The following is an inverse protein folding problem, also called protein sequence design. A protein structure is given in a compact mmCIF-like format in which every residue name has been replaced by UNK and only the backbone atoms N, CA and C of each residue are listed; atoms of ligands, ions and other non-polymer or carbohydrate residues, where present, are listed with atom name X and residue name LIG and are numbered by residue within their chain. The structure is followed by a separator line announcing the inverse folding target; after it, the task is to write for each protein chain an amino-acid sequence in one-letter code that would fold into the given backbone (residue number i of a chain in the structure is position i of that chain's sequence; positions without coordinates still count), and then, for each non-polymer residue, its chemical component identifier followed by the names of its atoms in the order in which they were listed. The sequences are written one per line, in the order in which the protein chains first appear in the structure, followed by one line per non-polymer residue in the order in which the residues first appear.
data_IF_707784083214
#
_entry.id   IF_707784083214
#
_cell.length_a   1.000
_cell.length_b   1.000
_cell.length_c   1.000
_cell.angle_alpha   90.00
_cell.angle_beta   90.00
_cell.angle_gamma   90.00
#
_symmetry.space_group_name_H-M   'P 1'
#
loop_
_entity.id
_entity.type
_entity.pdbx_description
1 polymer ?
#
# COMPACT_ATOMS: atom_id res chain seq x y z
N UNK A 1 -25.91 -13.45 15.21
CA UNK A 1 -25.61 -14.26 13.72
C UNK A 1 -24.04 -13.51 13.26
N UNK A 2 -23.89 -13.88 12.93
CA UNK A 2 -22.24 -13.19 12.33
C UNK A 2 -22.70 -12.68 10.85
N UNK A 3 -22.05 -11.30 10.91
CA UNK A 3 -22.37 -10.56 9.69
C UNK A 3 -21.63 -11.56 8.21
N UNK A 4 -22.72 -10.91 7.32
CA UNK A 4 -22.62 -11.93 5.84
C UNK A 4 -21.18 -10.71 5.48
N UNK A 5 -20.92 -9.72 5.73
CA UNK A 5 -19.51 -8.84 5.31
C UNK A 5 -18.79 -9.75 5.54
N UNK A 6 -18.55 -10.32 6.97
CA UNK A 6 -17.71 -10.90 7.17
C UNK A 6 -17.33 -12.16 7.06
N UNK A 7 -17.78 -12.54 6.68
CA UNK A 7 -18.32 -14.24 5.79
C UNK A 7 -17.46 -14.15 4.42
N UNK A 8 -17.70 -12.68 3.50
CA UNK A 8 -17.28 -13.16 2.38
C UNK A 8 -15.94 -12.31 2.72
N UNK A 9 -15.55 -11.27 3.72
CA UNK A 9 -13.85 -11.24 4.05
C UNK A 9 -13.04 -12.18 4.40
N UNK A 10 -13.82 -13.23 5.41
CA UNK A 10 -13.11 -14.59 5.71
C UNK A 10 -12.78 -15.23 4.16
N UNK A 11 -13.56 -15.40 3.18
CA UNK A 11 -13.76 -16.32 2.22
C UNK A 11 -12.48 -15.35 1.13
N UNK A 12 -12.21 -14.25 1.08
CA UNK A 12 -11.35 -13.62 0.48
C UNK A 12 -10.20 -13.82 0.75
N UNK A 13 -9.85 -13.89 2.28
CA UNK A 13 -8.45 -13.75 2.80
C UNK A 13 -8.11 -15.34 2.74
N UNK A 14 -9.00 -16.30 3.01
CA UNK A 14 -8.71 -17.68 3.11
C UNK A 14 -8.36 -18.37 1.70
N UNK A 15 -9.53 -18.10 0.88
CA UNK A 15 -9.59 -18.98 -0.66
C UNK A 15 -8.78 -18.12 -1.90
N UNK A 16 -8.53 -16.38 -1.72
CA UNK A 16 -8.27 -15.92 -2.44
C UNK A 16 -6.49 -15.23 -2.11
N UNK A 17 -6.31 -14.68 -1.05
CA UNK A 17 -5.49 -13.71 -0.76
C UNK A 17 -4.29 -15.21 -0.44
N UNK A 18 -4.63 -15.96 0.78
CA UNK A 18 -3.93 -16.74 1.20
C UNK A 18 -3.79 -17.96 0.34
N UNK A 19 -5.11 -18.37 -0.29
CA UNK A 19 -4.93 -20.18 -1.02
C UNK A 19 -4.50 -20.83 -0.25
N UNK A 20 -5.05 -20.81 0.92
CA UNK A 20 -5.24 -21.76 2.20
C UNK A 20 -5.17 -23.38 1.43
N UNK A 21 -4.40 -24.41 1.33
CA UNK A 21 -3.84 -25.47 0.86
C UNK A 21 -4.22 -26.81 2.10
N UNK A 22 -5.07 -28.12 2.41
CA UNK A 22 -4.92 -28.76 3.04
C UNK A 22 -3.75 -29.52 3.52
N UNK A 23 -3.59 -29.13 5.02
CA UNK A 23 -2.29 -29.61 5.64
C UNK A 23 -0.97 -28.57 5.65
N UNK A 24 -1.66 -27.34 5.80
CA UNK A 24 -0.84 -26.04 5.40
C UNK A 24 -1.26 -25.34 7.05
N UNK A 25 -0.26 -24.99 7.87
CA UNK A 25 -0.19 -23.93 8.88
C UNK A 25 -0.31 -22.28 8.46
N UNK A 26 -1.25 -21.80 9.15
CA UNK A 26 -1.57 -20.36 9.09
C UNK A 26 -1.57 -19.61 9.94
N UNK A 27 -0.79 -18.38 10.63
CA UNK A 27 -0.77 -17.76 11.17
C UNK A 27 -1.46 -16.18 11.06
N UNK A 28 -2.34 -16.25 12.16
CA UNK A 28 -3.44 -15.18 12.19
C UNK A 28 -2.60 -14.21 13.45
N UNK A 29 -2.17 -13.00 12.66
CA UNK A 29 -1.66 -12.16 13.56
C UNK A 29 -2.69 -10.83 13.77
N UNK A 30 -3.30 -10.50 14.64
CA UNK A 30 -4.41 -9.63 14.65
C UNK A 30 -4.00 -8.80 16.24
N UNK A 31 -4.07 -8.01 15.74
CA UNK A 31 -4.20 -6.37 16.51
C UNK A 31 -5.78 -5.69 16.79
N UNK A 32 -6.24 -5.85 18.10
CA UNK A 32 -7.08 -5.34 18.39
C UNK A 32 -8.35 -5.32 17.57
N UNK A 33 -8.58 -6.63 17.42
CA UNK A 33 -9.40 -7.21 16.18
C UNK A 33 -10.76 -8.07 17.23
N UNK A 34 -11.73 -7.92 16.90
CA UNK A 34 -13.07 -8.01 16.97
C UNK A 34 -12.90 -9.74 16.76
N UNK A 35 -12.85 -10.58 18.48
CA UNK A 35 -12.51 -11.46 18.74
C UNK A 35 -13.28 -12.54 18.36
N UNK A 36 -14.57 -11.96 17.72
CA UNK A 36 -15.68 -13.23 17.04
C UNK A 36 -15.07 -13.08 15.46
N UNK A 37 -14.45 -12.11 14.88
CA UNK A 37 -14.26 -12.37 13.24
C UNK A 37 -12.89 -12.93 13.22
N UNK A 38 -11.74 -13.02 14.69
CA UNK A 38 -10.63 -13.52 14.17
C UNK A 38 -11.30 -15.18 14.60
N UNK A 39 -12.13 -15.47 14.82
CA UNK A 39 -12.72 -16.67 15.74
C UNK A 39 -13.37 -17.12 14.41
N UNK A 40 -14.44 -15.88 13.48
CA UNK A 40 -15.09 -17.12 12.03
C UNK A 40 -13.72 -17.18 10.92
N UNK A 41 -12.22 -16.50 10.99
CA UNK A 41 -11.16 -16.91 10.01
C UNK A 41 -10.76 -18.02 10.16
N UNK A 42 -10.58 -18.53 11.83
CA UNK A 42 -9.87 -19.32 12.19
C UNK A 42 -10.87 -20.87 11.79
N UNK A 43 -11.81 -20.62 12.27
CA UNK A 43 -13.30 -21.70 11.56
C UNK A 43 -12.70 -21.43 10.09
N UNK A 44 -12.56 -20.92 8.90
CA UNK A 44 -13.05 -20.71 7.75
C UNK A 44 -11.68 -21.08 7.03
N UNK A 45 -10.50 -21.31 8.06
CA UNK A 45 -9.23 -21.75 7.69
C UNK A 45 -8.99 -23.19 7.74
N UNK A 46 -9.34 -23.65 9.16
CA UNK A 46 -9.74 -25.21 9.55
C UNK A 46 -11.01 -25.67 8.34
N UNK A 47 -11.89 -25.07 8.28
CA UNK A 47 -12.47 -25.70 6.99
C UNK A 47 -12.18 -25.90 5.04
N UNK A 48 -10.93 -25.30 5.15
CA UNK A 48 -10.30 -25.20 3.91
C UNK A 48 -9.32 -26.56 4.33
N UNK A 49 -9.58 -27.21 5.36
CA UNK A 49 -8.29 -27.97 5.51
C UNK A 49 -6.75 -27.51 5.93
N UNK A 50 -6.85 -26.31 6.67
CA UNK A 50 -5.87 -25.82 7.29
C UNK A 50 -5.32 -25.81 8.72
N UNK A 51 -4.49 -25.51 9.02
CA UNK A 51 -4.24 -25.43 10.73
C UNK A 51 -3.84 -24.19 10.82
N UNK A 52 -4.85 -23.33 11.96
CA UNK A 52 -5.50 -22.10 12.10
C UNK A 52 -4.22 -22.09 13.47
N UNK A 53 -2.86 -21.06 13.71
CA UNK A 53 -2.73 -20.47 14.57
C UNK A 53 -2.90 -19.07 14.56
N UNK A 54 -3.34 -18.58 16.05
CA UNK A 54 -3.97 -17.32 16.33
C UNK A 54 -2.33 -16.49 17.26
N UNK A 55 -2.23 -15.10 16.92
CA UNK A 55 -1.74 -14.68 18.34
C UNK A 55 -2.64 -13.11 18.46
N UNK A 56 -3.04 -13.07 18.75
CA UNK A 56 -3.31 -11.81 19.55
C UNK A 56 -2.91 -11.03 20.30
N UNK A 57 -2.75 -9.56 19.44
CA UNK A 57 -2.14 -8.27 20.15
C UNK A 57 -3.16 -7.18 20.55
N UNK A 58 -2.55 -6.48 21.51
CA UNK A 58 -3.07 -5.26 21.65
C UNK A 58 -2.28 -4.03 21.58
N UNK A 59 -2.24 -2.93 21.14
CA UNK A 59 -1.74 -1.87 20.92
C UNK A 59 -1.21 -0.98 22.17
N UNK A 60 -2.42 -1.10 22.47
CA UNK A 60 -2.26 -1.03 24.49
C UNK A 60 -0.82 -1.34 25.27
N UNK A 61 -0.91 -2.70 24.99
CA UNK A 61 -0.28 -3.64 26.01
C UNK A 61 1.49 -3.31 25.27
N UNK A 62 1.37 -3.37 23.48
CA UNK A 62 2.37 -3.03 23.19
C UNK A 62 3.06 -2.02 23.26
N UNK A 63 2.01 -0.73 23.55
CA UNK A 63 2.65 0.72 23.81
C UNK A 63 3.61 0.59 24.41
N UNK A 64 3.14 -0.34 25.80
CA UNK A 64 3.79 -0.04 27.65
C UNK A 64 4.72 -0.49 27.14
N UNK A 65 4.82 -2.07 26.54
CA UNK A 65 6.06 -2.76 26.46
C UNK A 65 7.03 -2.08 25.28
N UNK A 66 7.01 -1.54 24.39
CA UNK A 66 7.65 -0.70 23.76
C UNK A 66 8.50 0.78 24.51
N UNK A 67 7.72 0.74 25.51
CA UNK A 67 8.68 2.39 26.12
C UNK A 67 9.73 2.19 27.16
N UNK A 68 9.21 0.68 27.49
CA UNK A 68 10.60 0.20 28.04
C UNK A 68 11.34 -1.06 28.13
N UNK A 69 11.16 -1.40 26.35
CA UNK A 69 11.54 -2.31 25.64
C UNK A 69 13.30 -2.30 25.54
N UNK A 70 14.23 -3.47 25.90
CA UNK A 70 15.66 -4.04 26.78
C UNK A 70 15.80 -4.48 25.72
N UNK A 71 17.25 -4.68 24.66
CA UNK A 71 17.67 -5.42 23.83
C UNK A 71 17.35 -7.05 23.97
N UNK A 72 17.25 -7.55 25.39
CA UNK A 72 17.32 -8.86 25.83
C UNK A 72 15.79 -9.45 25.56
N UNK A 73 15.05 -8.39 26.16
CA UNK A 73 13.66 -8.84 25.83
C UNK A 73 13.09 -9.08 24.35
N UNK A 74 13.73 -8.10 23.51
CA UNK A 74 13.37 -7.97 22.26
C UNK A 74 13.91 -9.09 21.54
N UNK A 75 15.35 -9.36 21.91
CA UNK A 75 15.69 -10.81 21.31
C UNK A 75 14.98 -12.27 21.57
N UNK A 76 14.59 -12.16 22.90
CA UNK A 76 13.89 -13.49 23.24
C UNK A 76 12.68 -13.68 22.37
N UNK A 77 11.66 -12.23 22.24
CA UNK A 77 10.76 -12.43 21.33
C UNK A 77 10.95 -13.02 20.41
N UNK A 78 11.55 -12.15 19.61
CA UNK A 78 12.06 -12.28 18.11
C UNK A 78 12.23 -13.81 17.94
N UNK A 79 12.97 -14.33 18.59
CA UNK A 79 13.71 -15.95 18.52
C UNK A 79 12.55 -16.66 18.93
N UNK A 80 11.32 -16.29 19.46
CA UNK A 80 9.76 -17.35 20.01
C UNK A 80 8.99 -16.76 18.34
N UNK A 81 8.59 -15.45 18.08
CA UNK A 81 8.43 -15.19 16.87
C UNK A 81 8.52 -16.12 15.59
N UNK A 82 10.01 -15.55 15.39
CA UNK A 82 10.77 -16.00 14.63
C UNK A 82 10.40 -17.57 14.13
N UNK A 83 10.59 -18.70 14.80
CA UNK A 83 10.82 -20.21 14.90
C UNK A 83 9.29 -20.45 14.89
N UNK A 84 7.92 -19.61 15.41
CA UNK A 84 6.95 -19.92 14.52
C UNK A 84 6.46 -19.50 13.72
N UNK A 85 7.23 -18.32 12.67
CA UNK A 85 6.93 -17.48 11.47
C UNK A 85 7.61 -18.66 10.63
N UNK A 86 8.52 -19.30 11.05
CA UNK A 86 9.18 -20.06 10.11
C UNK A 86 8.98 -21.79 9.89
N UNK A 87 7.75 -21.83 10.66
CA UNK A 87 7.09 -22.74 10.73
C UNK A 87 5.88 -22.92 10.13
N UNK A 88 5.09 -21.57 9.58
CA UNK A 88 3.90 -21.29 8.56
C UNK A 88 3.61 -20.92 7.48
N UNK A 89 3.10 -21.57 6.11
CA UNK A 89 3.18 -21.30 5.17
C UNK A 89 2.46 -20.28 4.79
N UNK A 90 0.84 -19.96 5.72
CA UNK A 90 0.78 -18.52 5.62
C UNK A 90 0.25 -17.70 6.51
N UNK A 91 0.41 -16.46 6.64
CA UNK A 91 -0.17 -15.25 7.14
C UNK A 91 -1.09 -14.50 6.85
N UNK A 92 -1.70 -14.05 7.98
CA UNK A 92 -2.68 -13.02 7.95
C UNK A 92 -2.43 -12.14 9.23
N UNK A 93 -2.29 -11.15 8.45
CA UNK A 93 -2.13 -9.92 9.69
C UNK A 93 -3.04 -8.86 9.67
N UNK A 94 -4.06 -8.82 10.39
CA UNK A 94 -5.11 -8.28 10.79
C UNK A 94 -4.86 -6.89 11.59
N UNK A 95 -4.87 -4.90 11.25
CA UNK A 95 -4.87 -4.50 11.96
C UNK A 95 -5.69 -3.89 12.55
N UNK A 96 -6.28 -3.16 13.10
CA UNK A 96 -7.30 -2.67 14.14
C UNK A 96 -6.99 -1.47 14.21
N UNK A 97 -6.11 -0.92 14.96
CA UNK A 97 -5.76 -0.01 15.11
C UNK A 97 -6.62 1.27 15.94
N UNK A 98 -7.53 1.12 16.55
CA UNK A 98 -8.27 2.10 17.16
C UNK A 98 -8.06 3.83 17.37
N UNK A 99 -6.61 3.74 17.14
CA UNK A 99 -6.21 5.15 17.58
C UNK A 99 -4.63 5.36 16.73
N UNK A 100 -4.80 5.91 15.93
CA UNK A 100 -3.47 6.04 14.71
C UNK A 100 -2.28 6.78 15.35
N UNK A 101 -2.98 7.70 16.79
CA UNK A 101 -1.06 7.98 17.52
C UNK A 101 -1.00 7.29 18.23
N UNK A 102 -1.61 5.97 18.98
CA UNK A 102 -1.19 5.65 19.97
C UNK A 102 0.16 5.20 20.22
N UNK A 103 0.84 5.02 19.49
CA UNK A 103 2.50 5.02 19.48
C UNK A 103 3.04 6.28 19.24
N UNK A 104 2.66 7.41 19.45
CA UNK A 104 3.44 8.96 19.07
C UNK A 104 4.07 9.29 20.15
N UNK A 105 4.50 8.40 21.54
CA UNK A 105 5.04 9.33 22.44
C UNK A 105 5.93 8.25 22.81
N UNK A 106 6.04 6.86 22.06
CA UNK A 106 7.03 6.16 22.45
C UNK A 106 8.46 6.88 21.84
N UNK A 107 9.59 6.91 22.58
CA UNK A 107 10.79 7.54 22.80
C UNK A 107 11.64 6.73 20.95
N UNK A 108 11.66 7.31 20.11
CA UNK A 108 12.36 7.30 18.86
C UNK A 108 13.72 5.88 18.95
N UNK A 109 14.10 5.98 19.53
CA UNK A 109 15.30 5.16 20.02
C UNK A 109 14.90 3.50 20.58
N UNK A 110 13.79 3.53 21.16
CA UNK A 110 13.26 2.37 21.64
C UNK A 110 12.55 1.87 20.08
N UNK A 111 11.75 2.61 19.72
CA UNK A 111 10.93 1.96 18.51
C UNK A 111 12.02 1.86 17.03
N UNK A 112 13.16 2.24 17.18
CA UNK A 112 14.28 1.82 16.15
C UNK A 112 14.72 0.06 16.91
N UNK A 113 15.03 0.15 18.01
CA UNK A 113 15.00 -0.93 18.38
C UNK A 113 14.30 -2.31 18.91
N UNK A 114 13.33 -2.09 19.00
CA UNK A 114 12.15 -3.23 18.21
C UNK A 114 11.76 -3.13 16.92
N UNK A 115 12.18 -2.34 16.02
CA UNK A 115 12.50 -2.55 14.31
C UNK A 115 13.59 -3.57 14.05
N UNK A 116 14.60 -2.86 14.43
CA UNK A 116 16.18 -3.58 13.97
C UNK A 116 16.02 -5.11 14.60
N UNK A 117 15.93 -5.53 15.98
CA UNK A 117 15.62 -6.89 17.08
C UNK A 117 14.58 -7.59 17.16
N UNK A 118 13.39 -7.18 16.87
CA UNK A 118 12.04 -8.20 16.36
C UNK A 118 11.56 -7.83 15.33
N UNK A 119 10.79 -6.92 14.81
CA UNK A 119 10.08 -6.71 13.62
C UNK A 119 10.85 -7.51 12.63
N UNK A 120 12.03 -6.76 12.33
CA UNK A 120 13.38 -7.22 11.16
C UNK A 120 13.12 -8.87 11.07
N UNK A 121 14.02 -9.10 12.10
CA UNK A 121 14.42 -10.81 11.91
C UNK A 121 12.84 -11.43 12.03
N UNK A 122 11.56 -10.92 12.02
CA UNK A 122 10.36 -11.82 12.13
C UNK A 122 9.63 -11.59 10.64
N UNK A 123 9.28 -10.31 10.54
CA UNK A 123 8.24 -10.16 9.37
C UNK A 123 9.73 -10.29 7.85
N UNK A 124 10.78 -9.31 7.66
CA UNK A 124 11.08 -8.84 6.93
C UNK A 124 12.00 -10.34 6.38
N UNK A 125 12.48 -10.75 6.96
CA UNK A 125 13.44 -11.51 6.74
C UNK A 125 12.87 -13.27 6.93
N UNK A 126 12.09 -13.52 6.92
CA UNK A 126 10.90 -14.29 7.22
C UNK A 126 9.36 -14.20 6.58
N UNK A 127 8.78 -13.71 7.28
CA UNK A 127 7.51 -13.56 7.15
C UNK A 127 7.20 -13.31 5.25
N UNK A 128 7.72 -12.11 4.68
CA UNK A 128 7.36 -11.53 3.72
C UNK A 128 7.98 -12.41 2.32
N UNK A 129 9.66 -12.66 2.37
CA UNK A 129 9.94 -13.88 1.38
C UNK A 129 9.55 -15.63 1.44
N UNK A 130 8.94 -15.86 2.69
CA UNK A 130 8.81 -17.25 2.55
C UNK A 130 7.40 -17.26 2.75
N UNK A 131 6.09 -16.96 2.72
CA UNK A 131 4.67 -17.18 3.80
C UNK A 131 3.87 -16.73 2.28
N UNK A 132 2.89 -17.09 1.73
CA UNK A 132 2.06 -16.48 1.56
C UNK A 132 1.12 -15.95 2.09
N UNK A 133 1.01 -14.39 2.65
CA UNK A 133 0.94 -13.45 3.23
C UNK A 133 -0.27 -12.30 2.86
N UNK A 134 -0.85 -12.02 3.63
CA UNK A 134 -2.03 -10.71 3.74
C UNK A 134 -2.12 -9.82 4.66
N UNK A 135 -2.13 -8.20 4.02
CA UNK A 135 -2.24 -7.40 5.67
C UNK A 135 -3.43 -6.82 5.46
N UNK A 136 -4.62 -6.62 6.19
CA UNK A 136 -5.36 -5.57 5.67
C UNK A 136 -6.12 -4.71 7.31
N UNK A 137 -6.09 -3.71 6.74
CA UNK A 137 -6.62 -2.67 8.28
C UNK A 137 -8.10 -3.05 8.56
N UNK A 138 -8.66 -2.73 9.66
CA UNK A 138 -10.16 -3.24 10.00
C UNK A 138 -10.62 -1.72 9.92
N UNK A 139 -12.16 -1.61 9.52
CA UNK A 139 -12.68 -0.51 9.50
C UNK A 139 -12.88 -0.19 11.11
N UNK A 140 -12.11 1.19 11.70
CA UNK A 140 -12.50 1.03 13.45
C UNK A 140 -13.20 2.29 12.82
N UNK A 141 -13.72 3.04 13.92
CA UNK A 141 -14.21 4.46 13.97
C UNK A 141 -12.71 5.24 14.09
N UNK A 142 -11.68 5.26 14.39
CA UNK A 142 -10.31 5.95 14.24
C UNK A 142 -10.36 6.25 12.60
N UNK A 143 -10.24 4.89 11.69
CA UNK A 143 -10.42 5.01 10.37
C UNK A 143 -11.75 5.81 9.87
N UNK A 144 -12.62 5.61 10.32
CA UNK A 144 -14.05 6.25 9.67
C UNK A 144 -13.56 7.98 10.10
N UNK A 145 -13.60 8.60 11.23
CA UNK A 145 -12.70 9.81 11.18
C UNK A 145 -11.58 10.28 10.67
N UNK A 146 -10.62 9.60 10.24
CA UNK A 146 -9.58 9.83 9.48
C UNK A 146 -10.10 10.15 7.92
N UNK A 147 -11.21 9.17 7.49
CA UNK A 147 -11.85 9.28 6.22
C UNK A 147 -12.85 10.44 6.18
N UNK A 148 -12.83 11.25 7.64
CA UNK A 148 -14.19 12.16 7.47
C UNK A 148 -15.66 11.70 6.93
N UNK A 149 -16.11 10.74 7.61
CA UNK A 149 -17.36 9.50 7.00
C UNK A 149 -17.61 9.01 8.56
N UNK A 150 -18.82 8.88 8.69
CA UNK A 150 -19.63 8.22 9.45
C UNK A 150 -19.12 6.61 9.51
N UNK A 151 -19.40 6.10 10.81
CA UNK A 151 -18.82 4.53 10.97
C UNK A 151 -19.52 4.03 10.02
N UNK A 152 -20.86 4.01 10.22
CA UNK A 152 -21.66 3.22 9.20
C UNK A 152 -21.46 2.95 7.72
N UNK A 153 -21.15 4.38 7.27
CA UNK A 153 -20.82 4.73 5.99
C UNK A 153 -19.71 3.92 5.68
N UNK A 154 -18.62 4.58 6.65
CA UNK A 154 -17.37 3.92 6.29
C UNK A 154 -17.34 2.45 6.27
N UNK A 155 -18.01 1.65 7.53
CA UNK A 155 -18.07 0.35 7.08
C UNK A 155 -18.53 -0.57 5.80
N UNK A 156 -19.81 0.07 5.40
CA UNK A 156 -20.16 -0.41 4.02
C UNK A 156 -19.30 -0.06 2.83
N UNK A 157 -18.73 1.18 2.76
CA UNK A 157 -17.66 1.34 1.88
C UNK A 157 -16.57 0.71 1.90
N UNK A 158 -16.03 0.13 2.84
CA UNK A 158 -14.94 -0.80 3.70
C UNK A 158 -15.16 -2.04 2.98
N UNK A 159 -16.22 -2.80 3.40
CA UNK A 159 -16.55 -4.11 3.34
C UNK A 159 -16.38 -4.05 1.66
N UNK A 160 -16.59 -3.35 1.08
CA UNK A 160 -17.22 -2.91 -0.56
C UNK A 160 -16.14 -3.36 -1.61
N UNK A 161 -15.37 -2.51 -0.85
CA UNK A 161 -13.78 -2.64 -1.27
C UNK A 161 -13.16 -3.80 -1.35
N UNK A 162 -12.96 -4.25 -0.09
CA UNK A 162 -12.34 -5.31 0.74
C UNK A 162 -12.98 -6.62 0.39
N UNK A 163 -14.24 -6.62 -0.24
CA UNK A 163 -14.62 -8.00 -0.74
C UNK A 163 -14.84 -7.69 -2.38
N UNK A 164 -14.59 -6.96 -3.05
CA UNK A 164 -14.31 -7.37 -4.72
C UNK A 164 -13.84 -8.51 -4.76
N UNK A 165 -14.46 -8.90 -6.32
CA UNK A 165 -13.84 -10.03 -7.24
C UNK A 165 -12.58 -9.89 -7.29
N UNK A 166 -11.29 -10.42 -6.52
CA UNK A 166 -10.32 -9.82 -6.85
C UNK A 166 -9.52 -11.20 -8.18
N UNK A 167 -10.45 -12.46 -7.92
CA UNK A 167 -10.27 -13.52 -9.14
C UNK A 167 -10.39 -12.76 -10.48
N UNK A 168 -11.66 -12.06 -10.92
CA UNK A 168 -11.92 -11.28 -12.22
C UNK A 168 -10.89 -10.14 -12.05
N UNK A 169 -10.37 -9.63 -10.82
CA UNK A 169 -9.61 -8.50 -11.34
C UNK A 169 -7.85 -9.13 -11.65
N UNK A 170 -7.34 -10.32 -11.40
CA UNK A 170 -6.67 -11.04 -11.29
C UNK A 170 -6.35 -11.31 -13.01
N UNK A 171 -7.89 -12.10 -13.60
CA UNK A 171 -7.98 -12.16 -15.15
C UNK A 171 -7.68 -10.63 -15.66
N UNK A 172 -8.35 -9.84 -15.37
CA UNK A 172 -8.55 -8.44 -15.97
C UNK A 172 -7.08 -7.40 -16.00
N UNK A 173 -6.16 -7.32 -14.61
CA UNK A 173 -4.43 -6.90 -14.90
C UNK A 173 -3.68 -7.35 -15.88
N UNK A 174 -4.28 -8.47 -16.47
CA UNK A 174 -2.86 -9.24 -17.32
C UNK A 174 -2.75 -8.70 -18.57
N UNK A 175 -4.32 -8.15 -19.61
CA UNK A 175 -3.76 -7.21 -20.49
C UNK A 175 -2.38 -5.94 -20.48
N UNK A 176 -2.74 -5.41 -19.17
CA UNK A 176 -1.79 -4.26 -18.82
C UNK A 176 -0.60 -4.77 -18.26
N UNK A 177 -0.48 -5.87 -17.46
CA UNK A 177 0.80 -6.73 -17.02
C UNK A 177 1.93 -6.49 -18.59
N UNK A 178 0.82 -7.22 -19.36
CA UNK A 178 1.83 -7.79 -20.75
C UNK A 178 2.17 -6.66 -21.40
N UNK A 179 1.34 -5.28 -21.67
CA UNK A 179 1.65 -4.23 -22.46
C UNK A 179 2.53 -3.51 -21.49
N UNK A 180 3.07 -3.21 -20.30
CA UNK A 180 3.76 -2.37 -19.39
C UNK A 180 5.32 -3.36 -20.06
N UNK A 181 5.14 -4.50 -19.89
CA UNK A 181 6.27 -5.65 -19.69
C UNK A 181 6.89 -5.51 -21.24
N UNK A 182 6.60 -4.56 -22.32
CA UNK A 182 6.60 -4.30 -23.39
C UNK A 182 7.24 -2.97 -23.72
N UNK A 183 6.85 -2.19 -23.03
CA UNK A 183 7.10 -0.42 -23.32
C UNK A 183 7.98 -0.55 -22.69
N UNK A 184 8.48 0.66 -23.60
CA UNK A 184 9.96 1.26 -23.43
C UNK A 184 9.88 2.45 -22.89
N UNK A 185 8.97 3.33 -23.19
CA UNK A 185 8.63 5.06 -23.18
C UNK A 185 7.51 5.10 -22.29
N UNK A 186 6.84 5.75 -20.77
CA UNK A 186 6.00 6.02 -20.63
C UNK A 186 5.76 7.66 -20.72
N UNK A 187 4.82 8.73 -21.09
CA UNK A 187 4.31 9.69 -21.13
C UNK A 187 3.26 9.77 -20.42
N UNK A 188 3.29 10.99 -19.02
CA UNK A 188 2.12 11.02 -18.68
C UNK A 188 1.87 12.75 -18.22
N UNK A 189 0.60 13.17 -19.20
CA UNK A 189 0.20 14.14 -18.99
C UNK A 189 -1.01 14.85 -18.09
N UNK A 190 -0.67 15.97 -18.12
CA UNK A 190 -1.79 16.60 -16.47
C UNK A 190 -1.50 17.93 -16.37
N UNK A 191 -2.83 18.66 -15.50
CA UNK A 191 -2.19 19.55 -14.87
C UNK A 191 -0.81 19.73 -14.15
N UNK A 192 0.20 20.87 -14.57
CA UNK A 192 1.25 20.72 -13.81
C UNK A 192 2.17 19.32 -13.85
N UNK A 193 1.65 18.68 -14.92
CA UNK A 193 2.34 17.19 -15.36
C UNK A 193 2.67 17.29 -16.04
N UNK A 194 4.06 16.64 -16.93
CA UNK A 194 4.76 16.58 -18.06
C UNK A 194 5.41 15.72 -17.71
N UNK A 195 5.30 14.44 -17.32
CA UNK A 195 6.79 13.22 -17.19
C UNK A 195 7.13 12.20 -18.16
N UNK A 196 8.38 11.93 -18.61
CA UNK A 196 8.45 11.35 -19.39
C UNK A 196 9.56 9.97 -18.61
N UNK A 197 9.85 8.62 -18.87
CA UNK A 197 10.75 7.77 -18.45
C UNK A 197 10.36 6.65 -18.83
N UNK A 198 11.50 5.84 -18.64
CA UNK A 198 11.82 4.52 -19.33
C UNK A 198 11.42 3.15 -18.10
N UNK A 199 10.68 2.69 -18.40
CA UNK A 199 10.30 1.08 -18.19
C UNK A 199 11.37 0.18 -18.25
N UNK A 200 11.31 0.26 -19.58
CA UNK A 200 12.22 -0.67 -20.08
C UNK A 200 13.12 -2.32 -19.57
N UNK A 201 13.01 -3.20 -19.33
CA UNK A 201 13.64 -3.83 -18.25
C UNK A 201 13.21 -4.24 -17.34
N UNK A 202 12.33 -3.36 -16.79
CA UNK A 202 12.19 -3.48 -15.27
C UNK A 202 10.66 -4.35 -14.98
N UNK A 203 10.66 -5.17 -13.77
CA UNK A 203 9.76 -6.06 -13.50
C UNK A 203 8.58 -5.09 -13.82
N UNK A 204 7.09 -6.04 -13.42
CA UNK A 204 5.81 -5.60 -13.62
C UNK A 204 4.79 -6.28 -12.72
N UNK A 205 4.92 -5.48 -11.96
CA UNK A 205 3.99 -6.27 -10.10
C UNK A 205 2.47 -6.35 -10.40
N UNK A 206 1.45 -7.13 -11.11
CA UNK A 206 0.40 -6.81 -10.54
C UNK A 206 -0.37 -7.28 -9.50
N UNK A 207 -1.04 -6.37 -8.58
CA UNK A 207 -1.81 -6.41 -7.31
C UNK A 207 -3.60 -6.40 -7.46
N UNK A 208 -3.84 -7.68 -7.19
CA UNK A 208 -5.00 -7.99 -7.01
C UNK A 208 -5.79 -9.00 -5.66
N UNK A 209 -5.08 -8.36 -4.88
CA UNK A 209 -5.68 -9.21 -3.35
C UNK A 209 -5.21 -10.12 -2.68
N UNK A 210 -3.41 -10.17 -3.40
CA UNK A 210 -2.90 -10.88 -2.78
C UNK A 210 -2.09 -11.12 -1.58
N UNK A 211 -1.55 -9.98 -1.48
CA UNK A 211 -0.82 -8.99 -0.44
C UNK A 211 -1.45 -8.09 0.63
N UNK A 212 -2.27 -7.16 -0.24
CA UNK A 212 -2.93 -5.81 0.72
C UNK A 212 -4.20 -6.48 0.36
N UNK A 213 -5.25 -5.62 1.35
CA UNK A 213 -6.78 -5.65 1.40
C UNK A 213 -7.15 -4.42 1.91
N UNK A 214 -7.48 -3.43 1.09
CA UNK A 214 -7.69 -3.48 -0.69
C UNK A 214 -6.21 -3.55 -1.40
N UNK A 215 -6.58 -3.97 -2.90
CA UNK A 215 -5.96 -4.14 -3.52
C UNK A 215 -6.57 -3.18 -4.72
N UNK A 216 -5.69 -3.13 -5.74
CA UNK A 216 -6.58 -2.65 -7.75
C UNK A 216 -5.45 -1.87 -8.20
N UNK A 217 -4.16 -2.80 -8.07
CA UNK A 217 -2.92 -1.77 -8.67
C UNK A 217 -2.38 -2.52 -9.58
N UNK A 218 -1.20 -2.11 -10.43
CA UNK A 218 -0.05 -2.69 -11.40
C UNK A 218 0.91 -1.85 -11.32
N UNK A 219 2.11 -1.99 -10.84
CA UNK A 219 3.21 -1.10 -10.32
C UNK A 219 4.27 -1.83 -11.10
N UNK A 220 5.63 -0.54 -11.44
CA UNK A 220 7.09 -1.08 -11.71
C UNK A 220 7.22 0.00 -11.88
N UNK A 221 8.79 0.46 -11.69
CA UNK A 221 9.50 1.00 -11.39
C UNK A 221 10.27 2.12 -12.44
N UNK A 222 10.68 3.38 -12.81
CA UNK A 222 10.89 3.85 -13.88
C UNK A 222 12.39 3.67 -13.62
N UNK A 223 13.18 3.30 -14.95
CA UNK A 223 14.75 3.12 -15.36
C UNK A 223 15.55 4.23 -14.53
N UNK A 224 16.39 3.75 -13.31
CA UNK A 224 16.52 4.92 -12.25
C UNK A 224 17.24 6.08 -13.05
N UNK A 225 17.91 6.61 -13.84
CA UNK A 225 18.36 8.03 -13.94
C UNK A 225 17.25 8.32 -15.73
N UNK A 226 16.05 7.67 -16.01
CA UNK A 226 15.42 8.48 -17.00
C UNK A 226 14.20 8.80 -16.58
N UNK A 227 14.28 9.21 -15.69
CA UNK A 227 12.83 10.70 -15.46
C UNK A 227 13.31 12.13 -15.87
N UNK A 228 12.15 12.56 -16.64
CA UNK A 228 12.40 14.13 -16.99
C UNK A 228 10.94 14.43 -16.84
N UNK A 229 11.40 16.00 -16.07
CA UNK A 229 10.05 16.47 -16.36
C UNK A 229 9.47 17.16 -15.14
N UNK A 230 7.72 17.49 -15.36
CA UNK A 230 7.45 18.28 -14.04
C UNK A 230 6.06 16.96 -13.64
N UNK A 231 5.67 16.97 -12.35
CA UNK A 231 4.54 16.95 -11.67
C UNK A 231 4.22 16.91 -11.09
N UNK A 232 3.12 17.49 -10.23
CA UNK A 232 2.35 18.12 -9.48
C UNK A 232 1.02 17.20 -8.72
N UNK A 233 1.41 16.60 -7.52
CA UNK A 233 0.47 15.87 -6.78
C UNK A 233 -0.72 16.88 -5.99
N UNK A 234 -2.09 15.68 -6.59
CA UNK A 234 -3.26 16.39 -6.72
C UNK A 234 -4.35 16.09 -5.65
N UNK A 235 -3.65 15.09 -5.09
CA UNK A 235 -4.07 14.89 -3.48
C UNK A 235 -2.95 15.16 -2.29
N UNK A 236 -3.71 14.90 -1.30
CA UNK A 236 -3.32 15.16 -0.01
C UNK A 236 -2.59 13.99 0.19
N UNK A 237 -1.40 14.27 0.95
CA UNK A 237 -0.28 13.18 1.39
C UNK A 237 0.08 12.96 3.24
N UNK A 238 -0.18 12.30 3.85
CA UNK A 238 0.66 12.35 5.15
C UNK A 238 1.95 10.89 5.34
N UNK A 239 2.40 11.84 5.74
CA UNK A 239 3.81 11.50 6.22
C UNK A 239 4.80 12.05 7.46
N UNK A 240 5.23 10.79 8.25
CA UNK A 240 5.55 11.37 9.34
C UNK A 240 4.85 11.88 10.66
N UNK A 241 3.40 12.05 10.13
CA UNK A 241 2.62 12.40 11.07
C UNK A 241 2.16 13.98 10.07
N UNK A 242 2.78 14.61 9.47
CA UNK A 242 2.27 15.99 8.61
C UNK A 242 2.00 15.80 7.35
N UNK A 243 1.09 16.44 7.19
CA UNK A 243 -0.09 16.67 6.22
C UNK A 243 0.24 17.30 4.71
N UNK A 244 1.07 16.97 3.95
CA UNK A 244 1.40 17.73 2.56
C UNK A 244 0.36 17.81 1.41
N UNK A 245 0.60 19.05 0.92
CA UNK A 245 -0.67 19.42 -0.20
C UNK A 245 0.32 20.07 -1.37
N UNK A 246 -0.25 19.62 -2.18
CA UNK A 246 0.35 20.64 -3.68
C UNK A 246 1.74 20.78 -3.97
N UNK A 247 2.36 19.03 -3.36
CA UNK A 247 3.57 18.98 -3.54
C UNK A 247 3.97 18.74 -5.14
N UNK A 248 4.80 19.57 -5.71
CA UNK A 248 5.63 19.70 -6.96
C UNK A 248 7.00 19.32 -7.15
N UNK A 249 7.46 18.19 -8.18
CA UNK A 249 8.70 18.08 -8.70
C UNK A 249 9.29 18.40 -9.55
N UNK A 250 10.29 18.94 -9.58
CA UNK A 250 10.90 19.09 -10.87
C UNK A 250 11.64 17.79 -10.93
N UNK A 251 11.96 16.87 -11.94
CA UNK A 251 12.92 15.82 -12.70
C UNK A 251 14.27 15.85 -13.56
N UNK A 252 15.20 15.56 -13.52
CA UNK A 252 16.28 15.85 -14.16
C UNK A 252 17.23 14.46 -14.20
N UNK A 253 17.16 13.92 -15.08
CA UNK A 253 18.43 12.40 -14.91
C UNK A 253 17.49 11.38 -14.05
N UNK A 254 16.46 11.23 -14.09
CA UNK A 254 16.18 10.36 -12.42
C UNK A 254 15.65 11.03 -11.60
N UNK A 255 16.04 12.20 -11.37
CA UNK A 255 16.61 13.07 -10.00
C UNK A 255 15.43 14.11 -9.71
N UNK A 256 15.06 14.09 -8.23
CA UNK A 256 14.44 15.27 -8.15
C UNK A 256 14.82 16.21 -7.71
N UNK A 257 15.11 17.25 -8.47
CA UNK A 257 16.12 18.55 -8.57
C UNK A 257 15.46 19.42 -8.25
N UNK A 258 14.09 20.25 -7.97
CA UNK A 258 13.27 20.47 -7.12
C UNK A 258 12.48 20.15 -6.44
N UNK A 259 11.86 20.50 -5.39
CA UNK A 259 10.66 19.97 -4.42
C UNK A 259 10.17 21.03 -3.66
N UNK A 260 8.57 21.61 -3.63
CA UNK A 260 7.98 22.29 -3.07
C UNK A 260 6.69 21.61 -2.69
N UNK A 261 6.04 22.27 -2.03
CA UNK A 261 4.18 22.47 -1.39
C UNK A 261 3.75 23.29 -0.80
N UNK A 262 2.62 23.21 -0.46
CA UNK A 262 2.27 24.41 0.31
C UNK A 262 2.83 24.57 1.36
N UNK A 263 2.44 25.38 2.11
CA UNK A 263 3.42 26.01 3.11
C UNK A 263 2.21 26.32 4.68
N UNK A 264 2.08 25.51 5.46
CA UNK A 264 1.36 25.16 6.39
C UNK A 264 2.11 25.47 7.47
N UNK A 265 3.07 26.11 8.07
CA UNK A 265 4.06 26.74 8.62
C UNK A 265 4.64 25.25 9.68
N UNK A 266 4.69 26.19 11.08
CA UNK A 266 5.45 24.97 11.38
C UNK A 266 5.01 24.08 12.68
N UNK A 267 3.61 24.27 12.75
CA UNK A 267 2.79 22.97 13.83
C UNK A 267 2.68 22.18 13.70
N UNK A 268 2.41 21.20 15.00
CA UNK A 268 2.17 19.89 14.81
C UNK A 268 1.36 19.38 13.23
N UNK A 269 1.73 18.73 12.55
CA UNK A 269 0.98 18.08 11.62
C UNK A 269 0.99 18.60 10.20
N UNK A 270 1.63 19.91 10.11
CA UNK A 270 1.72 20.59 9.42
C UNK A 270 2.66 20.25 8.35
N UNK A 271 2.91 19.82 7.16
CA UNK A 271 3.64 19.97 5.93
C UNK A 271 3.85 21.57 5.42
N UNK A 272 5.66 21.18 5.12
CA UNK A 272 6.13 22.41 4.63
C UNK A 272 7.09 22.12 2.97
N UNK A 273 7.65 23.56 2.21
CA UNK A 273 8.77 23.14 1.62
C UNK A 273 10.04 22.38 2.13
N UNK A 274 10.42 22.97 3.69
CA UNK A 274 11.42 22.78 4.54
C UNK A 274 11.31 20.93 4.97
N UNK A 275 10.27 20.69 5.91
CA UNK A 275 10.41 19.40 5.80
C UNK A 275 10.00 18.37 5.03
N UNK A 276 9.92 18.99 3.51
CA UNK A 276 9.82 17.93 2.15
C UNK A 276 10.80 17.81 1.85
N UNK A 277 11.77 19.03 1.89
CA UNK A 277 13.02 18.53 1.07
C UNK A 277 14.04 17.69 2.34
N UNK A 278 13.83 17.73 3.72
CA UNK A 278 14.26 17.24 5.10
C UNK A 278 14.08 15.93 4.45
N UNK A 279 12.73 15.26 4.21
CA UNK A 279 12.09 13.80 4.09
C UNK A 279 13.31 13.36 2.35
N UNK A 280 13.27 14.19 1.69
CA UNK A 280 13.58 13.68 0.49
C UNK A 280 15.43 13.93 0.14
N UNK A 281 16.16 14.45 1.55
CA UNK A 281 17.47 14.53 1.49
C UNK A 281 17.71 13.41 2.44
N UNK A 282 17.24 12.63 2.77
CA UNK A 282 17.35 11.46 4.04
C UNK A 282 18.78 10.77 3.75
N UNK A 283 18.55 10.13 2.38
CA UNK A 283 19.60 9.42 1.54
C UNK A 283 20.01 9.34 0.35
N UNK A 284 20.85 9.24 -0.48
CA UNK A 284 21.05 9.23 -1.82
C UNK A 284 19.92 9.12 -2.59
N UNK A 285 18.82 7.82 -2.40
CA UNK A 285 18.11 7.37 -3.27
C UNK A 285 17.08 8.06 -2.70
N UNK A 286 16.38 8.80 -2.05
CA UNK A 286 15.37 9.60 -1.50
C UNK A 286 14.88 10.45 -2.55
N UNK A 287 15.90 10.86 -4.00
CA UNK A 287 15.71 11.97 -4.38
C UNK A 287 15.37 10.59 -5.94
N UNK A 288 15.41 9.99 -6.04
CA UNK A 288 15.55 8.61 -7.20
C UNK A 288 14.20 8.25 -6.58
N UNK A 289 12.99 7.73 -8.09
CA UNK A 289 11.76 7.14 -8.08
C UNK A 289 12.14 5.50 -7.94
N UNK A 290 11.40 5.46 -6.97
CA UNK A 290 11.38 3.68 -6.64
C UNK A 290 10.41 3.29 -7.35
N UNK A 291 9.74 3.54 -7.46
CA UNK A 291 7.95 2.59 -8.18
C UNK A 291 7.60 3.94 -8.94
N UNK A 292 6.32 3.88 -9.84
CA UNK A 292 5.26 4.20 -10.34
C UNK A 292 4.66 2.78 -10.57
N UNK A 293 3.32 3.24 -10.16
CA UNK A 293 1.88 2.46 -10.28
C UNK A 293 0.53 2.89 -10.52
N UNK A 294 -0.40 1.90 -11.33
CA UNK A 294 -1.23 2.68 -11.91
C UNK A 294 -3.04 1.81 -10.98
N UNK A 295 -3.39 3.27 -10.54
CA UNK A 295 -4.57 2.82 -9.92
C UNK A 295 -5.80 2.86 -10.96
N UNK A 296 -6.76 1.59 -9.80
CA UNK A 296 -7.97 0.93 -10.59
C UNK A 296 -8.92 0.00 -9.91
N UNK A 297 -8.62 0.26 -9.06
CA UNK A 297 -9.67 -0.62 -7.62
C UNK A 297 -11.30 0.56 -7.92
N UNK A 298 -12.26 0.17 -8.63
CA UNK A 298 -13.35 0.56 -8.94
C UNK A 298 -14.17 1.38 -7.57
N UNK A 299 -14.18 1.07 -6.70
CA UNK A 299 -14.92 1.29 -6.06
C UNK A 299 -14.61 2.48 -4.76
N UNK A 300 -13.08 2.49 -4.71
CA UNK A 300 -11.99 4.09 -4.31
C UNK A 300 -12.09 4.88 -5.57
N UNK A 301 -12.35 5.99 -4.94
CA UNK A 301 -12.78 6.99 -5.77
C UNK A 301 -12.41 8.29 -5.11
N UNK A 302 -12.15 8.41 -4.03
CA UNK A 302 -11.92 9.62 -3.19
C UNK A 302 -10.64 9.60 -2.37
N UNK A 303 -9.74 10.30 -2.25
CA UNK A 303 -8.47 10.09 -1.09
C UNK A 303 -9.28 9.88 0.20
N UNK A 304 -8.75 9.15 1.35
CA UNK A 304 -9.35 9.32 2.71
C UNK A 304 -7.88 9.34 3.57
N UNK A 305 -6.65 10.10 3.08
CA UNK A 305 -5.40 10.53 4.31
C UNK A 305 -4.95 8.66 4.40
N UNK A 306 -5.55 7.93 3.90
CA UNK A 306 -4.83 6.18 4.07
C UNK A 306 -3.86 5.82 2.70
N UNK A 307 -2.65 5.53 2.78
CA UNK A 307 -1.96 5.74 1.66
C UNK A 307 -2.48 4.06 1.00
N UNK A 308 -2.71 3.45 1.79
CA UNK A 308 -2.71 2.09 1.09
C UNK A 308 -4.44 1.77 0.49
N UNK A 309 -5.26 2.93 0.75
CA UNK A 309 -6.75 3.03 -0.03
C UNK A 309 -5.99 3.45 -1.35
N UNK A 310 -5.94 5.04 -1.21
CA UNK A 310 -5.11 6.19 -1.72
C UNK A 310 -4.56 5.82 -3.41
N UNK A 311 -3.26 4.80 -2.90
CA UNK A 311 -2.66 4.48 -3.71
C UNK A 311 -3.67 3.44 -4.97
N UNK A 312 -4.56 2.77 -4.74
CA UNK A 312 -5.68 1.86 -5.21
C UNK A 312 -6.90 2.95 -5.97
N UNK A 313 -6.51 4.46 -6.04
CA UNK A 313 -7.93 4.96 -6.32
C UNK A 313 -8.14 4.57 -7.86
N UNK A 314 -9.62 4.17 -8.36
CA UNK A 314 -9.73 4.18 -10.23
C UNK A 314 -9.26 5.58 -10.39
N UNK A 315 -8.22 5.17 -11.99
CA UNK A 315 -7.66 6.50 -12.41
C UNK A 315 -6.92 7.21 -11.87
N UNK A 316 -6.04 6.94 -11.35
CA UNK A 316 -4.85 7.46 -10.43
C UNK A 316 -3.65 7.16 -10.60
N UNK A 317 -2.60 7.39 -10.72
CA UNK A 317 -0.95 6.10 -10.69
C UNK A 317 -0.67 7.37 -9.73
N UNK A 318 0.50 6.64 -8.87
CA UNK A 318 1.31 7.32 -7.63
C UNK A 318 2.77 6.68 -8.28
N UNK A 319 3.35 7.93 -7.86
CA UNK A 319 4.89 8.13 -8.53
C UNK A 319 5.65 8.43 -6.94
N UNK A 320 6.68 7.18 -6.41
CA UNK A 320 7.03 7.10 -5.43
C UNK A 320 8.88 7.13 -4.82
N UNK A 321 8.90 8.69 -4.47
CA UNK A 321 9.99 8.84 -4.06
C UNK A 321 10.82 7.95 -3.30
N UNK A 322 12.38 7.21 -3.64
CA UNK A 322 13.07 6.26 -2.60
C UNK A 322 12.96 4.95 -3.04
N UNK A 323 12.82 4.20 -2.50
CA UNK A 323 13.44 2.74 -2.40
C UNK A 323 12.63 1.97 -3.36
N UNK A 324 13.12 1.08 -4.29
CA UNK A 324 12.52 0.41 -5.26
C UNK A 324 11.97 -1.25 -4.50
N UNK A 325 10.97 -2.02 -4.91
CA UNK A 325 10.83 -3.28 -4.33
C UNK A 325 11.28 -3.94 -5.50
N UNK A 326 12.08 -5.71 -4.98
CA UNK A 326 12.93 -6.25 -5.51
C UNK A 326 12.34 -6.69 -7.14
N UNK A 327 11.08 -6.95 -6.79
CA UNK A 327 10.04 -7.78 -7.66
C UNK A 327 10.22 -6.69 -9.04
N UNK A 328 10.33 -5.73 -8.96
CA UNK A 328 10.71 -4.19 -9.92
C UNK A 328 11.74 -3.45 -9.51
N UNK A 329 13.21 -4.22 -9.83
CA UNK A 329 14.27 -3.25 -9.23
C UNK A 329 14.55 -2.65 -9.99
N UNK A 330 14.99 -1.40 -9.69
CA UNK A 330 15.57 -0.40 -10.69
C UNK A 330 17.08 0.01 -10.32
N UNK A 331 17.75 -0.66 -8.96
CA UNK A 331 18.86 -0.65 -8.16
C UNK A 331 18.65 0.83 -6.99
N UNK A 332 17.19 1.89 -6.92
CA UNK A 332 17.58 2.75 -6.11
C UNK A 332 17.31 2.13 -4.55
N UNK A 333 17.67 2.61 -3.58
CA UNK A 333 17.79 2.02 -2.50
C UNK A 333 17.52 3.23 -1.57
N UNK A 334 16.91 2.93 -0.24
CA UNK A 334 16.31 4.54 0.13
C UNK A 334 15.91 3.62 1.32
N UNK A 335 15.96 4.62 2.42
CA UNK A 335 15.02 4.61 3.82
C UNK A 335 13.60 5.28 3.91
N UNK A 336 13.54 6.07 2.65
CA UNK A 336 11.92 6.69 1.94
C UNK A 336 11.57 5.62 1.35
N UNK A 337 9.68 5.38 1.23
CA UNK A 337 9.59 5.22 0.48
C UNK A 337 7.92 5.61 0.37
N UNK A 338 7.25 6.59 -0.44
CA UNK A 338 5.88 7.21 -0.62
C UNK A 338 5.42 7.35 -1.64
N UNK A 339 4.10 7.16 -1.65
CA UNK A 339 3.22 6.62 -2.46
C UNK A 339 2.62 8.30 -2.42
N UNK A 340 3.15 8.96 -3.62
CA UNK A 340 2.21 10.19 -3.81
C UNK A 340 1.16 9.47 -4.77
N UNK A 341 -0.27 10.13 -4.95
CA UNK A 341 -1.01 10.24 -6.00
C UNK A 341 -1.52 11.36 -6.64
N UNK A 342 -1.74 10.75 -7.85
CA UNK A 342 -2.52 11.61 -8.74
C UNK A 342 -3.21 11.27 -9.45
N UNK A 343 -4.41 11.79 -9.15
CA UNK A 343 -6.02 11.47 -9.82
C UNK A 343 -6.13 12.29 -11.17
N UNK A 344 -6.53 11.43 -12.36
CA UNK A 344 -6.48 11.82 -13.75
C UNK A 344 -7.70 11.75 -13.94
N UNK A 345 -8.77 11.73 -13.27
CA UNK A 345 -10.32 11.80 -13.96
C UNK A 345 -10.86 13.63 -13.90
N UNK A 346 -11.64 13.90 -14.70
CA UNK A 346 -11.90 15.15 -15.12
C UNK A 346 -12.27 16.03 -14.01
N UNK A 347 -13.14 15.27 -13.20
CA UNK A 347 -12.85 16.41 -11.49
C UNK A 347 -11.47 16.76 -10.73
N UNK A 348 -10.81 16.28 -11.03
CA UNK A 348 -9.06 16.44 -10.67
C UNK A 348 -8.37 17.20 -11.92
N UNK A 349 -8.71 17.64 -12.97
CA UNK A 349 -8.07 18.72 -14.18
C UNK A 349 -7.94 17.55 -15.01
N UNK A 350 -8.45 16.29 -15.12
CA UNK A 350 -8.15 15.14 -16.62
C UNK A 350 -6.15 14.60 -16.23
N UNK A 351 -6.15 13.77 -17.55
CA UNK A 351 -4.85 13.43 -18.03
C UNK A 351 -4.52 12.70 -19.01
N UNK A 352 -3.44 12.28 -18.83
CA UNK A 352 -3.31 11.56 -19.97
C UNK A 352 -2.09 10.07 -19.54
N UNK A 353 -2.06 9.06 -20.09
CA UNK A 353 -0.88 8.08 -19.91
C UNK A 353 -0.60 7.59 -21.65
N UNK A 354 0.39 7.46 -22.03
CA UNK A 354 0.82 7.13 -23.18
C UNK A 354 2.24 6.19 -22.82
N UNK A 355 1.60 5.09 -23.74
CA UNK A 355 3.34 4.24 -23.46
C UNK A 355 3.61 3.98 -25.27
N UNK A 356 4.86 3.99 -25.42
CA UNK A 356 5.49 4.50 -26.42
C UNK A 356 4.63 5.05 -28.01
N UNK A 357 4.60 6.35 -27.05
CA UNK A 357 3.52 7.10 -28.00
C UNK A 357 1.58 6.44 -28.66
N UNK A 358 1.59 5.67 -27.97
CA UNK A 358 0.38 5.39 -27.89
C UNK A 358 -0.49 5.29 -26.74
N UNK A 359 -1.46 6.43 -26.72
CA UNK A 359 -2.83 6.84 -25.63
C UNK A 359 -3.20 5.25 -25.04
N UNK A 360 -2.72 5.42 -23.75
CA UNK A 360 -3.34 4.20 -22.62
C UNK A 360 -4.94 4.14 -21.75
N UNK A 361 -4.10 5.82 -21.34
CA UNK A 361 -5.60 5.97 -20.18
C UNK A 361 -5.38 7.57 -20.94
N UNK A 362 -7.09 8.24 -20.78
CA UNK A 362 -7.52 9.01 -20.85
C UNK A 362 -8.62 9.31 -19.63
N UNK A 363 -8.12 10.45 -18.70
CA UNK A 363 -8.77 11.47 -18.03
C UNK A 363 -9.46 10.12 -16.60
N UNK A 364 -8.85 9.43 -16.55
CA UNK A 364 -8.44 7.92 -15.74
C UNK A 364 -9.19 6.83 -15.98
N UNK A 365 -9.83 6.72 -17.32
CA UNK A 365 -10.19 5.94 -18.34
C UNK A 365 -9.54 5.30 -19.38
N UNK A 366 -8.80 3.53 -18.98
CA UNK A 366 -8.30 2.83 -20.21
C UNK A 366 -9.35 2.77 -21.72
N UNK A 367 -8.11 3.31 -22.77
CA UNK A 367 -9.20 3.43 -23.66
C UNK A 367 -8.85 2.66 -24.80
N UNK A 368 -7.71 1.59 -24.45
CA UNK A 368 -7.34 0.41 -25.44
C UNK A 368 -8.42 -0.27 -25.35
N UNK A 369 -9.50 -1.62 -26.34
CA UNK A 369 -10.22 -2.24 -26.10
C UNK A 369 -9.63 -3.55 -25.21
N UNK A 370 -8.27 -4.20 -24.95
CA UNK A 370 -8.12 -5.02 -24.29
C UNK A 370 -8.01 -4.78 -22.75
N UNK A 371 -7.79 -3.37 -22.24
CA UNK A 371 -7.34 -2.54 -20.95
C UNK A 371 -8.93 -2.23 -20.23
N UNK A 372 -10.30 -2.39 -20.97
CA UNK A 372 -11.38 -1.60 -20.77
C UNK A 372 -12.10 -2.83 -19.29
N UNK A 373 -11.53 -3.78 -19.42
CA UNK A 373 -12.06 -4.49 -18.43
C UNK A 373 -10.94 -4.28 -17.18
N UNK A 374 -10.55 -3.41 -16.82
CA UNK A 374 -9.60 -2.46 -15.58
C UNK A 374 -10.69 -1.19 -15.19
N UNK A 375 -11.98 -0.97 -16.46
CA UNK A 375 -12.64 0.41 -16.12
C UNK A 375 -13.69 0.32 -14.82
N UNK A 376 -13.64 1.14 -13.74
CA UNK A 376 -14.93 0.98 -13.28
C UNK A 376 -16.05 0.44 -13.72
N UNK A 377 -17.23 0.73 -14.19
CA UNK A 377 -18.12 0.01 -14.78
C UNK A 377 -17.92 -1.10 -15.55
N UNK A 378 -16.77 -2.24 -15.87
CA UNK A 378 -16.44 -3.44 -15.78
C UNK A 378 -15.81 -4.07 -14.76
N UNK A 379 -15.40 -3.48 -13.95
CA UNK A 379 -14.55 -4.09 -12.84
C UNK A 379 -15.27 -4.21 -11.50
N UNK A 380 -16.70 -3.62 -11.23
CA UNK A 380 -17.66 -3.88 -10.36
C UNK A 380 -18.60 -4.80 -10.63
N UNK A 381 -18.55 -5.23 -11.21
CA UNK A 381 -20.29 -6.17 -12.11
C UNK A 381 -20.32 -7.57 -11.29
#
# INVERSE_FOLDING_TARGET
MIDARWQRLAEVLVHHSVRVQPGERVLIEAFDMPPEFVALLARSIAQAGGTPLVDLKSSLVLRALYQHASEEQLHFIAELERTRMEGVQGYIGLRGTPNFAEMSDVPTEKMKLVRQLWWTPVHQEVRVPKTKWVVLRWPTIGMAQAANMSTEAFEEFYFRVCTLDYARMERAVQPLVERMQRTREVHIKGPGTDLRFSIEGIGVVPCYGLRNIPDGECFTCPVRDSVEGEITINTNSVYEGNLYRDIRFRLHQGKIVEATCADDGDRPGAGNPRKLNAILDTDEGARYIGEWSIGFNPHILYPMNDTLFDEKIAGSFHFTPGNAYQEADNGNRSSVHWDLVVIQRPEYGGGEIYFDGQLVRKDGLFVLPQLQGLNPDQLSI
#
